data_IF_517236726950
#
_entry.id   IF_517236726950
#
_cell.length_a   1.000
_cell.length_b   1.000
_cell.length_c   1.000
_cell.angle_alpha   90.00
_cell.angle_beta   90.00
_cell.angle_gamma   90.00
#
_symmetry.space_group_name_H-M   'P 1'
#
loop_
_entity.id
_entity.type
_entity.pdbx_description
1 polymer ?
#
# COMPACT_ATOMS: atom_id res chain seq x y z
N UNK A 1 -2.56 -17.15 1.89
CA UNK A 1 -1.49 -17.72 2.51
C UNK A 1 -1.03 -17.44 3.88
N UNK A 2 -1.81 -15.76 4.36
CA UNK A 2 -1.60 -15.41 5.34
C UNK A 2 -3.20 -14.75 5.69
N UNK A 3 -3.78 -15.23 4.92
CA UNK A 3 -5.54 -14.51 5.40
C UNK A 3 -5.91 -13.25 5.41
N UNK A 4 -5.16 -12.28 4.70
CA UNK A 4 -5.23 -11.24 5.14
C UNK A 4 -6.82 -10.67 4.10
N UNK A 5 -6.94 -9.62 4.40
CA UNK A 5 -8.38 -9.07 3.46
C UNK A 5 -8.09 -7.50 3.34
N UNK A 6 -8.43 -7.14 2.19
CA UNK A 6 -8.82 -5.90 1.67
C UNK A 6 -9.63 -4.95 2.84
N UNK A 7 -9.20 -3.93 3.16
CA UNK A 7 -10.32 -2.95 3.92
C UNK A 7 -9.96 -1.57 3.31
N UNK A 8 -11.12 -0.79 2.87
CA UNK A 8 -10.94 0.50 2.54
C UNK A 8 -10.73 1.46 3.00
N UNK A 9 -9.87 2.60 2.57
CA UNK A 9 -8.77 3.77 3.83
C UNK A 9 -9.85 4.13 4.93
N UNK A 10 -9.71 4.27 5.96
CA UNK A 10 -10.67 4.50 6.93
C UNK A 10 -10.48 5.89 7.19
N UNK A 11 -9.54 6.85 6.77
CA UNK A 11 -9.16 7.94 6.07
C UNK A 11 -9.24 8.67 4.78
N UNK A 12 -10.20 8.15 4.10
CA UNK A 12 -10.01 8.73 2.67
C UNK A 12 -9.50 10.40 2.16
N UNK A 13 -10.13 11.13 3.25
CA UNK A 13 -10.09 12.70 3.14
C UNK A 13 -8.48 13.25 3.36
N UNK A 14 -8.05 12.51 3.91
CA UNK A 14 -6.03 12.23 3.98
C UNK A 14 -5.54 12.39 2.28
N UNK A 15 -6.48 11.53 1.29
CA UNK A 15 -6.09 11.56 0.13
C UNK A 15 -4.21 10.59 0.05
N UNK A 16 -4.23 9.48 0.87
CA UNK A 16 -2.53 9.48 1.29
C UNK A 16 -2.24 8.40 -0.09
N UNK A 17 -2.91 7.41 -0.67
CA UNK A 17 -3.16 7.72 -2.33
C UNK A 17 -2.22 8.62 -3.17
N UNK A 18 -2.91 9.99 -2.89
CA UNK A 18 -2.02 10.69 -4.33
C UNK A 18 -1.16 11.73 -3.63
N UNK A 19 -0.96 11.55 -2.45
CA UNK A 19 0.25 11.84 -1.52
C UNK A 19 1.43 11.29 -1.66
N UNK A 20 1.74 10.12 -2.35
CA UNK A 20 2.92 8.88 -2.19
C UNK A 20 3.54 8.81 -3.60
N UNK A 21 4.77 8.45 -3.50
CA UNK A 21 5.22 8.26 -5.14
C UNK A 21 4.40 7.54 -5.79
N UNK A 22 4.19 6.66 -5.98
CA UNK A 22 3.01 5.62 -6.63
C UNK A 22 1.84 6.84 -7.54
N UNK A 23 1.93 7.52 -7.58
CA UNK A 23 0.79 8.04 -7.57
C UNK A 23 1.38 8.85 -8.93
N UNK A 24 2.43 9.90 -9.32
CA UNK A 24 3.32 9.83 -10.84
C UNK A 24 3.36 9.02 -11.56
N UNK A 25 3.09 8.09 -11.50
CA UNK A 25 3.26 6.88 -12.16
C UNK A 25 2.04 6.56 -12.09
N UNK A 26 1.10 6.42 -11.83
CA UNK A 26 -0.70 5.91 -11.95
C UNK A 26 -0.99 7.13 -12.65
N UNK A 27 -0.68 8.56 -12.91
CA UNK A 27 -1.07 9.54 -13.55
C UNK A 27 -0.77 9.57 -15.51
N UNK A 28 0.33 8.29 -15.30
CA UNK A 28 0.48 8.30 -16.86
C UNK A 28 0.56 6.39 -17.07
N UNK A 29 -0.43 5.67 -15.90
CA UNK A 29 -0.55 4.40 -16.62
C UNK A 29 -0.44 3.67 -16.52
N UNK A 30 0.75 3.89 -15.57
CA UNK A 30 1.70 2.22 -14.69
C UNK A 30 0.21 2.20 -13.55
N UNK A 31 0.30 0.42 -13.70
CA UNK A 31 -0.33 -0.19 -12.82
C UNK A 31 0.39 0.52 -11.02
N UNK A 32 -0.32 0.94 -10.16
CA UNK A 32 0.00 1.00 -8.75
C UNK A 32 -0.70 0.22 -7.46
N UNK A 33 0.25 -0.56 -7.13
CA UNK A 33 -0.09 -1.12 -5.39
C UNK A 33 0.33 -0.09 -4.54
N UNK A 34 -0.41 0.23 -3.59
CA UNK A 34 -0.37 0.85 -2.27
C UNK A 34 -0.67 0.64 -1.11
N UNK A 35 -0.02 0.24 -0.14
CA UNK A 35 -0.37 -0.86 1.05
C UNK A 35 -0.16 0.32 1.87
N UNK A 36 -1.19 0.61 3.06
CA UNK A 36 -1.43 1.02 4.12
C UNK A 36 -0.97 0.53 5.06
N UNK A 37 -0.80 1.17 6.39
CA UNK A 37 -0.51 -0.10 7.77
C UNK A 37 -1.98 -0.69 8.35
N UNK A 38 -1.84 -2.12 8.99
CA UNK A 38 -2.72 -2.68 9.44
C UNK A 38 -3.12 -1.99 10.48
N UNK A 39 -4.41 -2.10 10.90
CA UNK A 39 -5.22 -1.94 12.42
C UNK A 39 -6.08 -3.09 12.92
N UNK A 40 -6.15 -3.76 12.26
CA UNK A 40 -7.26 -4.76 12.76
C UNK A 40 -5.75 -6.02 13.66
N UNK A 41 -6.02 -6.10 15.07
CA UNK A 41 -5.19 -6.93 15.55
C UNK A 41 -5.93 -8.05 16.15
N UNK A 42 -5.94 -8.84 15.75
CA UNK A 42 -7.53 -10.41 16.12
C UNK A 42 -7.27 -10.78 17.59
N UNK A 43 -6.47 -10.12 18.43
CA UNK A 43 -6.27 -10.54 19.56
C UNK A 43 -6.49 -9.13 20.56
N UNK A 44 -6.24 -7.74 19.73
CA UNK A 44 -6.48 -6.91 20.41
C UNK A 44 -6.99 -5.65 19.90
N UNK A 45 -8.18 -5.72 19.81
CA UNK A 45 -9.58 -4.61 18.96
C UNK A 45 -8.97 -3.44 19.55
N UNK A 46 -9.06 -2.48 18.39
CA UNK A 46 -8.66 -1.01 18.93
C UNK A 46 -7.26 -0.36 19.05
N UNK A 47 -6.52 -1.50 19.41
CA UNK A 47 -4.98 -1.39 19.89
C UNK A 47 -4.33 -0.92 18.23
N UNK A 48 -4.43 -1.50 16.70
CA UNK A 48 -3.86 -0.62 15.85
C UNK A 48 -4.39 0.60 15.99
N UNK A 49 -5.54 1.40 15.79
CA UNK A 49 -6.08 2.73 16.03
C UNK A 49 -5.24 3.48 17.27
N UNK A 50 -5.32 2.79 18.01
CA UNK A 50 -4.32 3.80 19.04
C UNK A 50 -3.20 4.07 18.68
N UNK A 51 -2.46 3.17 18.25
CA UNK A 51 -1.00 2.94 18.16
C UNK A 51 -0.64 3.92 17.01
N UNK A 52 -1.40 3.71 16.15
CA UNK A 52 -2.04 4.78 15.08
C UNK A 52 -1.69 6.38 15.33
N UNK A 53 -2.75 6.33 16.21
CA UNK A 53 -3.36 7.94 16.52
C UNK A 53 -1.84 8.30 17.13
N UNK A 54 -1.84 7.64 18.59
CA UNK A 54 -0.40 8.04 19.44
C UNK A 54 1.11 8.32 18.42
N UNK A 55 1.33 7.19 17.31
CA UNK A 55 2.41 7.70 16.59
C UNK A 55 2.24 9.09 15.64
N UNK A 56 1.32 9.32 14.73
CA UNK A 56 1.11 10.27 13.93
C UNK A 56 1.09 11.69 15.29
N UNK A 57 0.61 11.72 16.61
CA UNK A 57 0.65 12.89 17.47
C UNK A 57 2.11 13.59 17.79
N UNK A 58 2.42 11.82 18.22
CA UNK A 58 3.86 11.93 19.40
C UNK A 58 5.54 11.70 18.47
N UNK A 59 5.13 11.05 17.35
CA UNK A 59 6.72 10.76 16.58
C UNK A 59 6.60 10.63 15.27
N UNK A 60 5.44 10.97 14.56
CA UNK A 60 5.31 11.18 13.09
C UNK A 60 6.19 12.42 12.72
N UNK A 61 7.32 12.50 11.57
CA UNK A 61 8.71 13.80 11.45
C UNK A 61 8.75 14.31 12.33
N UNK A 62 9.13 13.65 13.98
CA UNK A 62 10.15 14.48 14.67
C UNK A 62 10.90 13.20 15.32
N UNK A 63 11.99 14.24 15.67
CA UNK A 63 13.39 13.28 16.38
C UNK A 63 13.07 12.09 16.93
N UNK A 64 11.63 11.44 17.27
CA UNK A 64 11.44 10.89 18.13
C UNK A 64 11.22 9.29 16.71
N UNK A 65 11.04 9.94 16.14
CA UNK A 65 10.66 9.08 15.12
C UNK A 65 12.35 7.76 14.64
N UNK A 66 12.34 6.56 15.99
CA UNK A 66 13.30 5.90 15.56
C UNK A 66 13.00 4.45 16.05
N UNK A 67 13.95 3.43 15.26
CA UNK A 67 13.47 2.56 15.38
C UNK A 67 13.56 1.83 17.37
N UNK A 68 12.55 1.37 17.50
CA UNK A 68 12.57 1.10 19.32
C UNK A 68 12.95 -0.64 18.97
N UNK A 69 13.77 -1.14 20.15
CA UNK A 69 13.96 -2.23 19.81
C UNK A 69 12.93 -2.83 21.04
N UNK A 70 11.92 -2.38 21.28
CA UNK A 70 10.63 -3.51 21.90
C UNK A 70 9.40 -3.53 21.13
N UNK A 71 9.59 -2.96 19.59
CA UNK A 71 8.79 -3.19 18.70
C UNK A 71 8.26 -4.85 17.90
N UNK A 72 6.90 -5.16 18.26
CA UNK A 72 7.45 -6.52 17.82
C UNK A 72 7.02 -6.17 15.74
N UNK A 73 8.29 -7.31 15.27
CA UNK A 73 8.22 -6.53 13.65
C UNK A 73 7.39 -7.27 12.83
N UNK A 74 6.59 -8.98 13.99
CA UNK A 74 6.13 -9.94 12.85
C UNK A 74 5.61 -9.33 12.05
N UNK A 75 4.52 -8.33 12.34
CA UNK A 75 3.78 -8.31 11.14
C UNK A 75 4.51 -7.55 9.69
N UNK A 76 5.40 -6.43 10.55
CA UNK A 76 6.44 -5.90 9.12
C UNK A 76 7.12 -6.99 8.08
N UNK A 77 7.73 -7.73 9.02
CA UNK A 77 8.27 -9.41 8.35
C UNK A 77 7.36 -9.97 7.56
N UNK A 78 5.56 -9.73 7.70
CA UNK A 78 4.34 -10.02 6.79
C UNK A 78 4.26 -9.76 5.92
N UNK A 79 4.31 -8.32 6.03
CA UNK A 79 4.05 -7.23 4.52
C UNK A 79 5.24 -7.09 3.79
N UNK A 80 6.68 -7.56 4.14
CA UNK A 80 7.37 -7.35 3.17
C UNK A 80 7.41 -8.98 2.47
N UNK A 81 6.95 -10.30 2.94
CA UNK A 81 6.78 -11.08 2.36
C UNK A 81 5.81 -10.80 1.22
N UNK A 82 4.66 -10.22 1.91
CA UNK A 82 3.12 -9.87 0.53
C UNK A 82 4.02 -9.44 -0.17
N UNK A 83 5.01 -8.59 -0.34
CA UNK A 83 5.34 -7.13 -1.15
C UNK A 83 6.73 -8.10 -2.26
N UNK A 84 7.03 -8.58 -1.38
CA UNK A 84 8.56 -9.37 -2.19
C UNK A 84 7.63 -10.94 -3.25
N UNK A 85 6.55 -11.22 -2.34
CA UNK A 85 5.14 -12.36 -3.33
C UNK A 85 4.69 -11.80 -4.52
N UNK A 86 4.09 -10.43 -4.46
CA UNK A 86 3.74 -9.38 -5.52
C UNK A 86 4.73 -8.86 -6.32
N UNK A 87 6.24 -9.09 -6.40
CA UNK A 87 7.15 -8.01 -7.04
C UNK A 87 7.27 -9.52 -7.88
N UNK A 88 7.57 -10.53 -7.10
CA UNK A 88 7.75 -11.81 -7.76
C UNK A 88 7.47 -12.60 -8.86
N UNK A 89 5.92 -12.27 -8.52
CA UNK A 89 4.98 -12.58 -9.55
C UNK A 89 5.26 -11.49 -10.64
N UNK A 90 4.94 -10.61 -10.42
CA UNK A 90 4.67 -9.35 -11.64
C UNK A 90 6.35 -9.56 -12.54
N UNK A 91 7.37 -10.08 -12.02
CA UNK A 91 8.31 -9.87 -12.17
C UNK A 91 9.01 -11.12 -13.27
N UNK A 92 8.09 -12.24 -13.06
CA UNK A 92 8.57 -13.69 -13.34
C UNK A 92 7.01 -14.45 -13.96
N UNK A 93 6.33 -13.23 -14.12
CA UNK A 93 5.02 -13.78 -14.43
C UNK A 93 4.48 -13.19 -15.91
N UNK A 94 3.29 -14.15 -16.79
CA UNK A 94 3.39 -13.45 -18.65
C UNK A 94 2.47 -12.37 -18.34
N UNK A 95 1.85 -11.97 -17.08
CA UNK A 95 0.44 -11.51 -17.06
C UNK A 95 0.88 -10.23 -16.42
N UNK A 96 1.23 -8.98 -17.22
CA UNK A 96 0.69 -7.46 -16.97
C UNK A 96 0.15 -7.17 -15.58
N UNK A 97 0.10 -6.31 -14.61
CA UNK A 97 -0.88 -5.58 -14.05
C UNK A 97 -1.74 -5.35 -14.40
N UNK A 98 -3.05 -5.14 -14.32
CA UNK A 98 -3.68 -4.16 -14.99
C UNK A 98 -4.85 -3.73 -13.55
N UNK A 99 -5.53 -2.34 -14.00
CA UNK A 99 -6.37 -1.26 -13.38
C UNK A 99 -7.43 -1.93 -12.94
N UNK A 100 -8.33 -2.41 -12.40
CA UNK A 100 -9.43 -2.92 -11.90
C UNK A 100 -10.29 -1.40 -12.51
N UNK A 101 -11.38 -2.60 -12.98
CA UNK A 101 -12.47 -1.45 -13.49
C UNK A 101 -13.33 -0.31 -12.76
N UNK A 102 -13.80 0.90 -13.26
CA UNK A 102 -14.24 2.20 -12.68
C UNK A 102 -12.44 3.06 -11.97
N UNK A 103 -11.37 2.08 -12.17
CA UNK A 103 -10.54 3.13 -11.40
C UNK A 103 -10.06 4.49 -12.68
N UNK A 104 -10.04 5.22 -12.26
CA UNK A 104 -9.48 7.07 -12.83
C UNK A 104 -8.36 6.27 -13.98
N UNK A 105 -7.50 5.93 -13.40
CA UNK A 105 -5.85 5.85 -14.01
C UNK A 105 -6.03 4.66 -15.17
N UNK A 106 -7.31 3.81 -15.54
CA UNK A 106 -7.64 2.47 -16.47
C UNK A 106 -7.39 3.16 -17.41
N UNK A 107 -7.86 4.43 -18.32
CA UNK A 107 -8.06 5.03 -19.56
C UNK A 107 -6.81 5.52 -19.75
N UNK A 108 -5.95 5.85 -19.34
CA UNK A 108 -4.15 5.84 -18.74
C UNK A 108 -3.65 5.16 -19.40
N UNK A 109 -3.74 4.02 -19.23
CA UNK A 109 -3.14 2.50 -19.13
C UNK A 109 -3.47 2.42 -20.69
N UNK A 110 -4.91 2.24 -21.09
CA UNK A 110 -5.02 1.65 -22.47
C UNK A 110 -4.53 2.61 -23.51
N UNK A 111 -4.26 3.90 -23.43
CA UNK A 111 -3.81 4.48 -24.02
C UNK A 111 -2.34 4.51 -24.50
N UNK A 112 -1.56 4.29 -23.08
CA UNK A 112 -0.09 3.96 -22.70
C UNK A 112 0.20 2.23 -23.79
N UNK A 113 -0.72 1.31 -23.19
CA UNK A 113 -0.29 0.52 -24.52
C UNK A 113 -0.97 0.64 -25.68
N UNK A 114 -1.92 1.01 -26.22
CA UNK A 114 -2.21 1.57 -27.68
C UNK A 114 -0.87 1.79 -28.38
N UNK A 115 -0.53 3.25 -28.09
CA UNK A 115 1.31 3.96 -28.16
C UNK A 115 2.00 3.12 -28.57
N UNK A 116 2.41 2.17 -26.99
CA UNK A 116 3.27 0.58 -27.66
C UNK A 116 3.26 -0.04 -28.88
N UNK A 117 1.87 -0.01 -29.46
CA UNK A 117 1.56 -1.01 -30.54
C UNK A 117 1.73 -0.10 -31.58
N UNK A 118 2.19 0.86 -31.77
CA UNK A 118 2.39 1.80 -33.07
C UNK A 118 3.78 1.74 -32.94
#
# INVERSE_FOLDING_TARGET
RQGRVLVPSSKPERGSFYRADQFEFSKFGVPSLYTGRGRDFPDKPGFGEQKMEEYVAQHYHQPSDQVDPGWDLSGAAQDVQLLFEVGYQVANGDQWPEWKPGNEFKSKREEMLQKRRQ
#
